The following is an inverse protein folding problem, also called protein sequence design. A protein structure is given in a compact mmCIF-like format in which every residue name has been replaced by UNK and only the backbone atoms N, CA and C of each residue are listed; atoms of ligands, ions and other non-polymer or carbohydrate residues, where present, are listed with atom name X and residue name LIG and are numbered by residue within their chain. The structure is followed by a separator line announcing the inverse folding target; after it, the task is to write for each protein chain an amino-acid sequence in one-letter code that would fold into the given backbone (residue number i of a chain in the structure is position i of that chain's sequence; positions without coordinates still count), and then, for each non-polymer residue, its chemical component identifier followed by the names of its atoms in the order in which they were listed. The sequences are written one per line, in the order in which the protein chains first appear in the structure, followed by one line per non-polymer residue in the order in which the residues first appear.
data_IF_000161478615
#
_entry.id   IF_000161478615
#
_cell.length_a   1.000
_cell.length_b   1.000
_cell.length_c   1.000
_cell.angle_alpha   90.00
_cell.angle_beta   90.00
_cell.angle_gamma   90.00
#
_symmetry.space_group_name_H-M   'P 1'
#
loop_
_entity.id
_entity.type
_entity.pdbx_description
1 polymer ?
#
# COMPACT_ATOMS: atom_id res chain seq x y z
N UNK A 1 -27.32 18.48 24.94
CA UNK A 1 -26.59 17.73 24.56
C UNK A 1 -25.59 17.91 23.31
N UNK A 2 -24.30 17.68 23.57
CA UNK A 2 -23.36 17.87 22.38
C UNK A 2 -23.35 16.90 20.89
N UNK A 3 -23.03 18.05 20.28
CA UNK A 3 -22.96 16.96 18.96
C UNK A 3 -22.23 15.53 19.04
N UNK A 4 -21.08 15.60 19.07
CA UNK A 4 -20.73 14.14 19.62
C UNK A 4 -21.93 13.21 20.06
N UNK A 5 -22.14 13.65 21.33
CA UNK A 5 -22.86 12.89 21.75
C UNK A 5 -24.01 12.38 21.42
N UNK A 6 -24.95 13.40 20.35
CA UNK A 6 -26.00 13.17 19.48
C UNK A 6 -25.65 12.04 18.40
N UNK A 7 -24.32 12.19 18.11
CA UNK A 7 -23.82 11.77 16.86
C UNK A 7 -23.47 9.87 17.38
N UNK A 8 -22.83 9.95 18.49
CA UNK A 8 -22.88 8.39 19.06
C UNK A 8 -23.98 7.75 19.24
N UNK A 9 -24.62 8.14 19.93
CA UNK A 9 -26.14 7.88 20.60
C UNK A 9 -26.76 7.54 19.60
N UNK A 10 -27.38 8.01 18.57
CA UNK A 10 -28.45 8.08 17.67
C UNK A 10 -27.99 6.22 16.67
N UNK A 11 -26.85 6.37 16.13
CA UNK A 11 -26.77 5.22 14.97
C UNK A 11 -25.89 4.35 15.80
N UNK A 12 -24.81 4.38 17.03
CA UNK A 12 -24.83 3.49 17.44
C UNK A 12 -24.96 2.65 18.65
N UNK A 13 -25.62 4.25 19.82
CA UNK A 13 -25.24 4.02 21.16
C UNK A 13 -27.01 3.90 21.84
N UNK A 14 -27.85 3.77 21.03
CA UNK A 14 -29.23 3.55 20.94
C UNK A 14 -29.61 2.77 22.55
N UNK A 15 -28.95 1.44 22.69
CA UNK A 15 -28.93 0.60 23.46
C UNK A 15 -28.04 0.42 24.86
N UNK A 16 -26.92 1.84 24.65
CA UNK A 16 -25.99 1.82 25.60
C UNK A 16 -26.05 2.99 26.36
N UNK A 17 -25.76 2.49 27.55
CA UNK A 17 -25.42 3.46 29.22
C UNK A 17 -25.12 4.77 28.97
N UNK A 18 -25.34 5.38 29.34
CA UNK A 18 -24.51 6.87 29.34
C UNK A 18 -22.93 6.74 29.42
N UNK A 19 -23.08 5.74 30.55
CA UNK A 19 -21.35 6.12 30.61
C UNK A 19 -20.37 5.51 29.23
N UNK A 20 -20.81 4.33 28.54
CA UNK A 20 -20.57 3.58 27.15
C UNK A 20 -20.71 5.41 26.31
N UNK A 21 -21.45 6.03 26.10
CA UNK A 21 -21.50 6.70 25.11
C UNK A 21 -20.76 7.80 25.62
N UNK A 22 -20.81 8.53 26.65
CA UNK A 22 -19.57 9.51 27.04
C UNK A 22 -18.05 8.95 27.06
N UNK A 23 -17.89 7.71 27.25
CA UNK A 23 -16.50 6.76 26.62
C UNK A 23 -16.09 6.70 25.45
N UNK A 24 -17.33 6.17 25.00
CA UNK A 24 -16.70 6.56 23.46
C UNK A 24 -17.21 8.06 22.77
N UNK A 25 -17.69 8.94 23.59
CA UNK A 25 -16.90 10.33 22.74
C UNK A 25 -15.93 11.46 23.31
N UNK A 26 -15.51 10.42 24.48
CA UNK A 26 -13.91 10.90 24.79
C UNK A 26 -12.80 10.14 23.89
N UNK A 27 -13.02 8.65 24.18
CA UNK A 27 -11.69 8.16 24.17
C UNK A 27 -11.41 7.74 22.13
N UNK A 28 -12.97 8.06 21.23
CA UNK A 28 -13.21 7.93 19.83
C UNK A 28 -12.16 8.89 19.52
N UNK A 29 -12.24 9.81 20.18
CA UNK A 29 -11.65 11.86 19.19
C UNK A 29 -10.33 11.29 19.96
N UNK A 30 -10.07 10.87 21.05
CA UNK A 30 -8.41 10.70 21.52
C UNK A 30 -7.74 9.98 20.56
N UNK A 31 -8.14 8.63 20.46
CA UNK A 31 -7.90 7.62 19.64
C UNK A 31 -7.62 7.97 18.23
N UNK A 32 -8.98 8.18 17.71
CA UNK A 32 -9.09 9.14 16.21
C UNK A 32 -8.00 10.41 16.10
N UNK A 33 -7.56 10.73 16.70
CA UNK A 33 -6.74 12.06 17.04
C UNK A 33 -5.32 11.02 16.73
N UNK A 34 -4.88 10.67 17.42
CA UNK A 34 -3.82 9.85 17.49
C UNK A 34 -3.50 9.51 16.81
N UNK A 35 -4.46 8.25 16.50
CA UNK A 35 -3.94 7.51 15.11
C UNK A 35 -3.79 8.35 13.69
N UNK A 36 -5.15 8.94 13.31
CA UNK A 36 -5.05 9.75 12.42
C UNK A 36 -3.23 10.60 12.23
N UNK A 37 -3.41 11.02 13.45
CA UNK A 37 -2.22 12.14 13.32
C UNK A 37 -0.55 11.57 12.80
N UNK A 38 -0.55 9.88 13.62
CA UNK A 38 0.36 9.39 13.61
C UNK A 38 0.63 8.79 11.76
N UNK A 39 -0.87 7.84 11.41
CA UNK A 39 -0.91 7.59 10.16
C UNK A 39 -0.44 8.61 8.92
N UNK A 40 -0.56 9.90 9.52
CA UNK A 40 -0.50 11.73 8.19
C UNK A 40 1.06 12.10 8.63
N UNK A 41 1.29 11.30 9.68
CA UNK A 41 3.03 11.37 10.16
C UNK A 41 3.53 10.19 9.43
N UNK A 42 3.31 9.17 9.26
CA UNK A 42 4.07 7.96 8.48
C UNK A 42 3.70 8.16 7.03
N UNK A 43 2.60 8.30 6.86
CA UNK A 43 2.53 8.50 5.06
C UNK A 43 3.36 10.04 4.68
N UNK A 44 3.30 11.03 5.30
CA UNK A 44 4.26 12.62 5.19
C UNK A 44 5.51 11.98 5.19
N UNK A 45 6.12 11.01 5.91
CA UNK A 45 7.65 10.94 5.94
C UNK A 45 7.69 10.16 4.60
N UNK A 46 7.39 8.51 4.89
CA UNK A 46 7.25 8.13 3.74
C UNK A 46 7.30 8.87 2.26
N UNK A 47 6.37 10.07 2.14
CA UNK A 47 6.39 10.63 0.66
C UNK A 47 7.69 11.29 0.35
N UNK A 48 8.11 11.73 1.72
CA UNK A 48 9.48 12.92 1.42
C UNK A 48 10.79 11.88 1.28
N UNK A 49 10.76 10.28 1.46
CA UNK A 49 11.73 9.87 1.13
C UNK A 49 11.55 9.22 -0.18
N UNK A 50 10.15 9.17 -0.43
CA UNK A 50 10.09 8.70 -1.75
C UNK A 50 10.33 9.85 -3.22
N UNK A 51 10.17 11.01 -2.56
CA UNK A 51 10.73 11.98 -3.12
C UNK A 51 12.10 12.32 -3.36
N UNK A 52 12.93 11.38 -2.66
CA UNK A 52 14.18 11.58 -2.58
C UNK A 52 14.86 10.56 -3.99
N UNK A 53 16.18 10.60 -4.41
CA UNK A 53 16.62 9.79 -5.16
C UNK A 53 16.62 8.61 -4.91
N UNK A 54 16.65 7.52 -6.00
CA UNK A 54 16.97 5.95 -5.83
C UNK A 54 18.30 5.99 -5.64
N UNK A 55 18.39 5.15 -5.27
CA UNK A 55 19.92 4.55 -4.85
C UNK A 55 20.22 3.85 -6.83
N UNK A 56 20.31 4.25 -7.80
CA UNK A 56 20.60 3.90 -9.15
C UNK A 56 21.33 2.55 -8.67
N UNK A 57 22.76 3.30 -8.02
CA UNK A 57 24.24 2.45 -7.92
C UNK A 57 23.88 0.99 -8.13
N UNK A 58 22.86 0.80 -6.56
CA UNK A 58 22.42 -0.36 -6.33
C UNK A 58 21.52 -1.09 -6.84
N UNK A 59 20.53 -0.46 -7.36
CA UNK A 59 19.67 -1.28 -8.50
C UNK A 59 20.38 -1.71 -9.73
N UNK A 60 21.31 -0.92 -9.93
CA UNK A 60 21.69 -1.40 -11.37
C UNK A 60 23.01 -3.00 -10.64
N UNK A 61 23.44 -3.21 -10.01
CA UNK A 61 24.60 -4.29 -9.25
C UNK A 61 23.35 -5.08 -9.21
N UNK A 62 22.17 -5.08 -8.57
CA UNK A 62 21.18 -5.74 -8.22
C UNK A 62 19.70 -6.22 -9.27
N UNK A 63 19.82 -5.95 -10.28
CA UNK A 63 18.81 -5.63 -11.47
C UNK A 63 18.25 -7.36 -11.73
N UNK A 64 19.19 -8.03 -11.57
CA UNK A 64 19.12 -9.96 -12.03
C UNK A 64 18.87 -10.70 -10.53
N UNK A 65 18.37 -9.42 -9.56
CA UNK A 65 17.63 -10.03 -8.41
C UNK A 65 16.46 -9.09 -7.83
N UNK A 66 15.92 -7.98 -8.74
CA UNK A 66 14.88 -7.01 -8.39
C UNK A 66 13.86 -7.80 -9.52
N UNK A 67 12.51 -7.22 -9.33
CA UNK A 67 11.62 -7.27 -9.71
C UNK A 67 10.58 -6.04 -9.87
N UNK A 68 9.86 -5.75 -10.26
CA UNK A 68 8.71 -4.34 -9.94
C UNK A 68 7.63 -4.85 -10.58
N UNK A 69 6.28 -4.96 -10.12
CA UNK A 69 4.78 -5.44 -10.75
C UNK A 69 4.25 -3.94 -10.28
N UNK A 70 4.15 -3.15 -11.07
CA UNK A 70 3.19 -2.17 -11.51
C UNK A 70 1.39 -2.42 -12.03
N UNK A 71 0.86 -1.57 -11.37
CA UNK A 71 -0.74 -1.25 -11.53
C UNK A 71 -0.69 -0.47 -12.65
N UNK A 72 -1.54 -0.37 -13.54
CA UNK A 72 -1.79 0.47 -15.21
C UNK A 72 -2.21 1.70 -14.25
N UNK A 73 -3.45 1.59 -13.17
CA UNK A 73 -3.87 3.16 -12.57
C UNK A 73 -3.46 2.90 -11.22
N UNK A 74 -2.67 2.79 -10.50
CA UNK A 74 -2.01 2.93 -9.48
C UNK A 74 -1.22 3.92 -9.14
N UNK A 75 -2.03 5.19 -8.60
CA UNK A 75 -1.83 6.32 -8.19
C UNK A 75 -0.61 6.35 -6.67
N UNK A 76 -0.69 5.24 -6.26
CA UNK A 76 0.40 5.21 -5.20
C UNK A 76 1.95 4.94 -5.46
N UNK A 77 1.55 3.89 -6.65
CA UNK A 77 2.94 3.68 -7.49
C UNK A 77 2.81 3.98 -8.88
N UNK A 78 3.10 5.06 -9.12
CA UNK A 78 2.25 5.50 -10.64
C UNK A 78 3.58 5.34 -11.93
N UNK A 79 3.10 4.90 -12.96
CA UNK A 79 4.14 4.60 -13.89
C UNK A 79 4.98 5.01 -14.50
N UNK A 80 4.90 6.72 -14.27
CA UNK A 80 6.39 7.03 -14.69
C UNK A 80 7.55 6.44 -13.88
N UNK A 81 7.73 6.11 -12.73
CA UNK A 81 8.88 5.00 -12.06
C UNK A 81 9.00 3.85 -12.69
N UNK A 82 7.87 2.90 -12.81
CA UNK A 82 8.37 2.29 -14.17
C UNK A 82 9.16 2.66 -15.52
N UNK A 83 8.69 3.70 -15.75
CA UNK A 83 9.45 4.59 -16.93
C UNK A 83 11.06 4.49 -16.86
N UNK A 84 11.17 4.99 -15.29
CA UNK A 84 12.29 5.62 -14.91
C UNK A 84 13.11 3.89 -14.51
N UNK A 85 13.12 3.76 -14.10
CA UNK A 85 13.65 2.28 -14.08
C UNK A 85 13.75 1.69 -15.04
N UNK A 86 12.80 1.99 -15.79
CA UNK A 86 13.62 0.77 -17.49
C UNK A 86 14.46 1.53 -17.84
N UNK A 87 14.68 2.56 -17.97
CA UNK A 87 15.83 3.92 -18.39
C UNK A 87 17.31 3.36 -17.44
N UNK A 88 16.94 3.30 -16.16
CA UNK A 88 18.35 3.81 -15.35
C UNK A 88 18.57 2.23 -14.79
N UNK A 89 18.02 1.32 -15.04
CA UNK A 89 18.31 0.26 -14.56
C UNK A 89 17.57 -1.13 -15.51
N UNK A 90 17.88 -0.80 -16.88
CA UNK A 90 17.04 -1.34 -18.17
C UNK A 90 17.20 -3.11 -17.91
N UNK A 91 18.32 -3.85 -17.00
CA UNK A 91 17.75 -5.40 -16.93
C UNK A 91 17.27 -5.37 -15.66
N UNK A 92 16.72 -4.71 -15.24
CA UNK A 92 15.50 -4.94 -14.11
C UNK A 92 14.22 -5.69 -14.51
N UNK A 93 13.76 -6.71 -13.93
CA UNK A 93 12.27 -7.13 -14.66
C UNK A 93 11.16 -6.62 -13.96
N UNK A 94 10.36 -5.82 -15.23
CA UNK A 94 9.20 -4.79 -15.11
C UNK A 94 8.15 -5.34 -15.46
N UNK A 95 7.05 -5.13 -14.83
CA UNK A 95 5.97 -6.21 -15.15
C UNK A 95 4.78 -5.29 -15.13
N UNK A 96 3.14 -4.89 -15.60
CA UNK A 96 2.02 -3.82 -15.58
C UNK A 96 1.55 -5.16 -15.26
N UNK A 97 0.17 -4.83 -14.63
CA UNK A 97 -0.61 -5.72 -14.07
C UNK A 97 -1.55 -5.53 -15.41
N UNK A 98 -2.56 -7.02 -15.43
CA UNK A 98 -3.02 -6.57 -16.76
C UNK A 98 -4.83 -6.95 -16.58
N UNK A 99 -5.15 -7.38 -15.45
CA UNK A 99 -6.51 -7.92 -15.02
C UNK A 99 -7.86 -6.81 -14.15
N UNK A 100 -6.91 -5.97 -14.01
CA UNK A 100 -7.53 -4.60 -13.40
C UNK A 100 -7.95 -4.31 -11.41
N UNK A 101 -6.17 -5.20 -11.28
CA UNK A 101 -6.18 -5.85 -9.81
C UNK A 101 -5.57 -3.70 -9.39
N UNK A 102 -6.87 -3.81 -8.06
CA UNK A 102 -6.00 -1.97 -8.09
C UNK A 102 -4.33 -1.80 -6.69
N UNK A 103 -4.18 -1.06 -6.03
CA UNK A 103 -3.02 -0.87 -5.62
C UNK A 103 -3.19 -1.96 -4.21
N UNK A 104 -4.25 -1.82 -3.66
CA UNK A 104 -5.10 -2.75 -2.53
C UNK A 104 -5.63 -4.17 -2.94
N UNK A 105 -4.39 -4.97 -3.69
CA UNK A 105 -4.59 -6.04 -5.12
C UNK A 105 -4.90 -7.19 -3.22
N UNK A 106 -3.98 -7.10 -2.23
CA UNK A 106 -4.26 -8.03 -1.36
C UNK A 106 -5.28 -7.72 -0.36
N UNK A 107 -6.22 -6.72 -0.73
CA UNK A 107 -7.47 -6.87 0.15
C UNK A 107 -8.80 -7.84 -0.77
N UNK A 108 -8.38 -8.28 -2.25
CA UNK A 108 -9.03 -9.32 -1.98
C UNK A 108 -8.79 -10.71 -2.52
N UNK A 109 -9.49 -11.29 -2.57
CA UNK A 109 -9.30 -12.97 -2.77
C UNK A 109 -8.75 -12.92 -4.10
N UNK A 110 -9.29 -11.93 -5.59
CA UNK A 110 -8.95 -12.57 -6.93
C UNK A 110 -7.66 -11.38 -6.85
N UNK A 111 -7.38 -10.42 -6.21
CA UNK A 111 -5.83 -9.53 -6.55
C UNK A 111 -4.64 -10.66 -6.00
N UNK A 112 -5.30 -10.65 -4.63
CA UNK A 112 -4.28 -11.88 -3.84
C UNK A 112 -3.63 -13.11 -4.51
N UNK A 113 -4.39 -13.47 -5.43
CA UNK A 113 -4.51 -14.89 -6.41
C UNK A 113 -3.59 -14.47 -7.21
N UNK A 114 -3.89 -13.41 -8.10
CA UNK A 114 -3.12 -13.39 -9.46
C UNK A 114 -1.52 -13.02 -8.85
N UNK A 115 -1.78 -11.90 -8.24
CA UNK A 115 -0.20 -11.21 -7.67
C UNK A 115 0.73 -13.28 -7.56
N UNK A 116 -0.68 -13.65 -6.32
CA UNK A 116 0.94 -15.01 -5.97
C UNK A 116 1.16 -15.79 -7.09
N UNK A 117 0.49 -16.00 -7.72
CA UNK A 117 0.35 -16.77 -9.29
C UNK A 117 1.46 -16.55 -10.41
N UNK A 118 1.56 -14.67 -10.12
CA UNK A 118 2.47 -13.46 -11.08
C UNK A 118 3.99 -14.17 -10.18
N UNK A 119 4.07 -13.83 -9.39
CA UNK A 119 5.45 -14.09 -8.37
C UNK A 119 5.96 -15.44 -8.39
N UNK A 120 5.30 -16.68 -8.19
CA UNK A 120 5.73 -17.87 -8.51
C UNK A 120 5.40 -18.67 -9.63
N UNK A 121 5.43 -17.59 -10.72
CA UNK A 121 5.53 -17.66 -12.30
C UNK A 121 7.15 -17.14 -12.20
N UNK A 122 7.42 -16.00 -11.82
CA UNK A 122 9.11 -15.32 -12.21
C UNK A 122 9.72 -16.55 -11.33
N UNK A 123 9.26 -16.55 -10.18
CA UNK A 123 10.66 -17.44 -9.32
C UNK A 123 11.00 -18.94 -10.36
N UNK A 124 9.90 -19.33 -10.51
CA UNK A 124 9.64 -20.51 -11.33
C UNK A 124 10.93 -20.20 -12.87
N UNK A 125 10.60 -19.28 -13.52
CA UNK A 125 11.57 -18.92 -14.57
C UNK A 125 12.43 -18.36 -14.25
N UNK A 126 12.70 -17.32 -13.76
CA UNK A 126 14.56 -17.19 -12.71
C UNK A 126 15.15 -18.92 -12.56
N UNK A 127 14.61 -19.23 -11.75
CA UNK A 127 15.04 -21.11 -11.15
C UNK A 127 15.54 -21.64 -12.37
N UNK A 128 14.81 -21.97 -13.37
CA UNK A 128 14.76 -22.66 -14.81
C UNK A 128 16.36 -21.49 -15.66
N UNK A 129 16.34 -20.21 -15.52
CA UNK A 129 17.15 -19.92 -16.28
C UNK A 129 18.79 -20.04 -15.70
N UNK A 130 18.82 -19.99 -14.76
CA UNK A 130 20.16 -20.41 -13.57
C UNK A 130 20.42 -22.12 -13.84
N UNK A 131 19.97 -22.82 -14.68
CA UNK A 131 20.37 -23.99 -14.24
C UNK A 131 20.71 -24.10 -15.89
N UNK A 132 20.72 -23.84 -16.96
CA UNK A 132 21.22 -23.64 -18.12
C UNK A 132 22.44 -22.91 -18.30
#
# INVERSE_FOLDING_TARGET
MSAARRLVSYPLGASWSDTAVQATCTHLRQVLYHTMRNVLYMAMTEFRELAAEPDWEFMRENQSKLAFLFGIDDHWGPLHLFEEISKKAPGTSLSIESEGHTHGFCCTVAGSVWVAQHVATLIKTRLNQKRL
#
